data_IF_835218768532
#
_entry.id   IF_835218768532
#
_cell.length_a   1.000
_cell.length_b   1.000
_cell.length_c   1.000
_cell.angle_alpha   90.00
_cell.angle_beta   90.00
_cell.angle_gamma   90.00
#
_symmetry.space_group_name_H-M   'P 1'
#
loop_
_entity.id
_entity.type
_entity.pdbx_description
1 polymer ?
#
# COMPACT_ATOMS: atom_id res chain seq x y z
N UNK A 1 -49.32 -29.83 40.09
CA UNK A 1 -49.71 -28.42 38.86
C UNK A 1 -48.56 -28.27 38.50
N UNK A 2 -48.01 -28.41 36.98
CA UNK A 2 -46.94 -28.45 36.57
C UNK A 2 -47.02 -26.88 35.41
N UNK A 3 -46.89 -25.44 35.71
CA UNK A 3 -46.89 -24.71 34.64
C UNK A 3 -45.65 -24.74 33.59
N UNK A 4 -46.70 -25.22 32.33
CA UNK A 4 -45.96 -25.55 31.23
C UNK A 4 -45.31 -23.92 31.12
N UNK A 5 -44.20 -23.49 31.49
CA UNK A 5 -43.43 -22.52 30.37
C UNK A 5 -43.38 -22.73 29.08
N UNK A 6 -44.02 -22.27 28.34
CA UNK A 6 -44.12 -22.00 26.98
C UNK A 6 -43.25 -20.74 26.49
N UNK A 7 -41.90 -21.05 26.40
CA UNK A 7 -40.48 -20.31 26.12
C UNK A 7 -41.12 -20.51 24.36
N UNK A 8 -41.86 -19.89 24.01
CA UNK A 8 -42.40 -19.76 22.77
C UNK A 8 -41.69 -19.20 22.23
N UNK A 9 -41.21 -18.69 20.68
CA UNK A 9 -40.94 -17.56 20.38
C UNK A 9 -41.06 -15.98 20.47
N UNK A 10 -42.14 -16.22 20.96
CA UNK A 10 -42.64 -14.87 21.37
C UNK A 10 -42.23 -14.68 22.69
N UNK A 11 -41.62 -15.60 23.81
CA UNK A 11 -40.93 -14.70 24.83
C UNK A 11 -39.42 -14.48 24.61
N UNK A 12 -39.05 -14.34 23.41
CA UNK A 12 -37.63 -13.78 23.01
C UNK A 12 -38.07 -12.84 21.63
N UNK A 13 -39.03 -12.64 21.69
CA UNK A 13 -39.54 -10.61 21.13
C UNK A 13 -38.78 -9.70 21.94
N UNK A 14 -38.11 -8.86 21.56
CA UNK A 14 -37.57 -7.60 22.32
C UNK A 14 -38.54 -6.67 22.16
N UNK A 15 -38.61 -5.97 22.80
CA UNK A 15 -39.03 -4.36 23.08
C UNK A 15 -38.97 -3.60 22.15
N UNK A 16 -39.26 -3.49 20.92
CA UNK A 16 -39.19 -2.29 19.75
C UNK A 16 -39.04 -1.15 20.34
N UNK A 17 -38.29 -0.22 20.06
CA UNK A 17 -37.72 0.81 19.93
C UNK A 17 -36.71 1.69 19.34
N UNK A 18 -36.71 2.93 19.13
CA UNK A 18 -36.02 3.65 18.30
C UNK A 18 -35.06 4.92 19.04
N UNK A 19 -34.18 4.54 19.22
CA UNK A 19 -33.67 5.83 20.31
C UNK A 19 -33.78 5.75 21.38
N UNK A 20 -34.21 4.96 21.91
CA UNK A 20 -34.73 4.45 23.26
C UNK A 20 -36.40 4.70 23.40
N UNK A 21 -37.04 4.95 22.40
CA UNK A 21 -38.90 4.89 22.59
C UNK A 21 -39.38 3.88 22.08
N UNK A 22 -40.10 3.22 22.77
CA UNK A 22 -40.56 2.10 22.72
C UNK A 22 -42.05 1.91 21.74
N UNK A 23 -42.05 1.14 20.70
CA UNK A 23 -42.82 1.00 19.92
C UNK A 23 -43.40 -0.60 19.82
N UNK A 24 -44.73 -0.87 19.02
CA UNK A 24 -44.98 -1.89 19.08
C UNK A 24 -45.11 -2.22 17.29
N UNK A 25 -44.27 -3.48 16.68
CA UNK A 25 -44.21 -3.55 15.39
C UNK A 25 -45.27 -4.49 15.07
N UNK A 26 -45.77 -4.65 14.07
CA UNK A 26 -47.07 -5.63 13.28
C UNK A 26 -46.84 -6.21 12.24
N UNK A 27 -45.75 -5.55 11.48
CA UNK A 27 -45.04 -6.24 10.30
C UNK A 27 -43.82 -5.24 9.84
N UNK A 28 -42.77 -6.29 9.21
CA UNK A 28 -41.51 -5.95 9.05
C UNK A 28 -41.52 -6.34 7.37
N UNK A 29 -40.52 -5.97 6.45
CA UNK A 29 -40.30 -6.03 5.37
C UNK A 29 -38.86 -6.01 5.96
N UNK A 30 -37.56 -6.84 5.29
CA UNK A 30 -36.01 -6.29 5.12
C UNK A 30 -35.66 -6.96 3.55
N UNK A 31 -34.63 -6.12 3.18
CA UNK A 31 -34.08 -6.58 1.55
C UNK A 31 -32.36 -6.70 2.24
N UNK A 32 -31.54 -7.88 1.87
CA UNK A 32 -30.37 -8.03 2.76
C UNK A 32 -29.79 -8.36 0.80
N UNK A 33 -28.34 -8.11 0.87
CA UNK A 33 -28.18 -9.10 -0.62
C UNK A 33 -26.24 -7.83 -0.55
N UNK A 34 -25.39 -8.45 -1.59
CA UNK A 34 -24.49 -8.07 -2.06
C UNK A 34 -24.61 -7.28 -3.33
N UNK A 35 -24.28 -6.28 -3.33
CA UNK A 35 -23.69 -5.37 -4.75
C UNK A 35 -22.80 -6.17 -5.77
N UNK A 36 -23.61 -6.95 -6.90
CA UNK A 36 -22.74 -7.12 -7.91
C UNK A 36 -23.21 -7.10 -9.25
N UNK A 37 -21.71 -6.26 -9.61
CA UNK A 37 -22.05 -5.62 -11.20
C UNK A 37 -22.03 -6.98 -12.12
N UNK A 38 -22.89 -7.49 -13.21
CA UNK A 38 -22.53 -8.16 -14.08
C UNK A 38 -21.95 -8.35 -15.43
N UNK A 39 -21.19 -8.22 -16.10
CA UNK A 39 -19.83 -8.13 -17.34
C UNK A 39 -20.57 -9.25 -18.01
N UNK A 40 -21.28 -8.95 -18.92
CA UNK A 40 -21.63 -9.91 -20.33
C UNK A 40 -20.65 -9.16 -21.53
N UNK A 41 -19.64 -10.40 -22.33
CA UNK A 41 -18.93 -10.10 -23.33
C UNK A 41 -19.75 -11.12 -24.15
N UNK A 42 -19.10 -10.43 -25.56
CA UNK A 42 -19.46 -11.19 -26.91
C UNK A 42 -19.11 -12.35 -27.07
N UNK A 43 -19.60 -13.26 -27.15
CA UNK A 43 -19.64 -15.07 -27.20
C UNK A 43 -18.66 -15.70 -26.60
N UNK A 44 -19.73 -15.19 -24.93
CA UNK A 44 -19.02 -16.03 -24.02
C UNK A 44 -20.62 -16.76 -23.03
N UNK A 45 -20.82 -17.82 -22.98
CA UNK A 45 -22.10 -18.48 -22.51
C UNK A 45 -22.36 -17.83 -20.59
N UNK A 46 -20.68 -17.46 -20.46
CA UNK A 46 -21.25 -17.43 -18.65
C UNK A 46 -19.96 -15.90 -18.39
N UNK A 47 -21.49 -14.96 -17.97
CA UNK A 47 -20.97 -14.25 -17.64
C UNK A 47 -19.87 -13.55 -16.64
N UNK A 48 -18.90 -12.51 -16.61
CA UNK A 48 -18.22 -12.46 -15.43
C UNK A 48 -19.17 -11.33 -14.35
N UNK A 49 -18.99 -11.92 -12.86
CA UNK A 49 -19.27 -11.05 -12.01
C UNK A 49 -18.14 -10.71 -10.96
N UNK A 50 -18.06 -9.08 -10.56
CA UNK A 50 -17.67 -8.35 -9.84
C UNK A 50 -18.61 -7.85 -8.67
N UNK A 51 -18.10 -8.36 -7.53
CA UNK A 51 -18.10 -8.35 -6.23
C UNK A 51 -17.97 -6.58 -5.82
N UNK A 52 -18.88 -5.66 -5.65
CA UNK A 52 -18.78 -4.55 -5.05
C UNK A 52 -19.03 -4.33 -3.76
N UNK A 53 -18.89 -5.24 -3.07
CA UNK A 53 -19.46 -5.03 -1.47
C UNK A 53 -20.78 -5.45 -1.08
N UNK A 54 -21.25 -5.41 -0.04
CA UNK A 54 -22.26 -5.95 1.30
C UNK A 54 -23.38 -4.72 0.38
N UNK A 55 -24.96 -4.57 -0.20
CA UNK A 55 -25.53 -3.93 -0.50
C UNK A 55 -26.64 -3.08 1.02
N UNK A 56 -26.85 -2.16 0.65
CA UNK A 56 -27.71 -1.53 2.01
C UNK A 56 -28.65 -2.13 2.30
N UNK A 57 -28.15 -2.27 3.34
CA UNK A 57 -29.34 -3.21 4.66
C UNK A 57 -30.86 -1.82 4.97
N UNK A 58 -31.85 -2.33 3.96
CA UNK A 58 -33.00 -1.42 4.36
C UNK A 58 -34.12 -2.21 4.87
N UNK A 59 -34.81 -1.86 5.89
CA UNK A 59 -36.13 -2.40 6.45
C UNK A 59 -36.99 -1.57 6.86
N UNK A 60 -37.96 -2.41 6.14
CA UNK A 60 -39.45 -1.20 6.36
C UNK A 60 -39.96 -1.80 7.56
N UNK A 61 -40.77 -1.05 8.22
CA UNK A 61 -41.10 -1.45 9.72
C UNK A 61 -42.33 -0.59 9.39
N UNK A 62 -43.65 -1.43 9.52
CA UNK A 62 -44.71 -0.78 9.68
C UNK A 62 -44.92 -1.56 11.80
N UNK A 63 -45.53 0.09 12.47
CA UNK A 63 -45.32 0.06 14.25
C UNK A 63 -46.56 0.75 14.10
N UNK A 64 -47.00 0.31 15.91
CA UNK A 64 -48.29 1.06 16.35
C UNK A 64 -47.78 1.26 17.79
N UNK A 65 -48.34 2.27 17.85
CA UNK A 65 -48.51 3.02 19.01
C UNK A 65 -49.67 2.73 19.99
N UNK A 66 -49.77 2.77 21.14
CA UNK A 66 -50.95 2.18 21.62
C UNK A 66 -51.13 2.54 23.23
N UNK A 67 -52.50 3.30 23.71
CA UNK A 67 -52.00 3.28 25.55
C UNK A 67 -53.05 4.51 25.69
N UNK A 68 -52.53 4.91 26.72
CA UNK A 68 -53.35 6.40 27.13
C UNK A 68 -52.56 7.50 27.09
N UNK A 69 -51.08 7.31 27.19
CA UNK A 69 -49.76 7.86 26.43
C UNK A 69 -49.45 8.21 25.22
N UNK A 70 -50.40 7.75 24.32
CA UNK A 70 -49.87 7.10 22.72
C UNK A 70 -49.36 8.25 22.33
N UNK A 71 -50.17 9.41 22.57
CA UNK A 71 -49.98 10.69 21.96
C UNK A 71 -48.43 11.28 22.46
N UNK A 72 -47.82 11.66 23.71
CA UNK A 72 -46.75 11.53 24.15
C UNK A 72 -45.66 10.32 24.12
N UNK A 73 -45.59 9.28 23.76
CA UNK A 73 -44.89 8.51 22.67
C UNK A 73 -44.82 8.99 21.03
N UNK A 74 -45.67 9.59 20.90
CA UNK A 74 -45.90 9.71 19.34
C UNK A 74 -44.85 10.73 19.25
N UNK A 75 -44.86 11.76 20.02
CA UNK A 75 -44.19 13.53 19.52
C UNK A 75 -42.74 12.94 19.95
N UNK A 76 -42.53 12.05 21.14
CA UNK A 76 -41.10 11.62 21.44
C UNK A 76 -40.59 10.57 20.77
N UNK A 77 -41.04 10.33 19.62
CA UNK A 77 -40.99 9.33 18.45
C UNK A 77 -40.61 10.18 17.24
N UNK A 78 -41.41 10.71 17.09
CA UNK A 78 -41.14 12.34 15.98
C UNK A 78 -40.09 13.17 16.28
N UNK A 79 -39.18 13.31 17.26
CA UNK A 79 -38.40 14.16 18.24
C UNK A 79 -37.18 13.05 18.06
N UNK A 80 -37.20 12.22 18.34
CA UNK A 80 -36.31 11.05 18.03
C UNK A 80 -36.10 10.46 16.47
N UNK A 81 -36.78 10.63 15.78
CA UNK A 81 -36.41 10.65 14.03
C UNK A 81 -35.99 11.71 13.34
N UNK A 82 -36.29 13.16 14.00
CA UNK A 82 -35.74 14.11 13.38
C UNK A 82 -34.30 14.41 13.81
N UNK A 83 -33.90 14.09 14.77
CA UNK A 83 -32.75 14.11 15.72
C UNK A 83 -31.72 14.00 14.51
N UNK A 84 -30.65 14.38 13.86
CA UNK A 84 -29.79 14.34 13.55
C UNK A 84 -28.71 13.07 13.61
N UNK A 85 -27.85 12.18 12.62
CA UNK A 85 -26.96 10.88 12.67
C UNK A 85 -27.63 9.90 13.03
N UNK A 86 -26.91 8.78 13.24
CA UNK A 86 -27.20 7.77 13.22
C UNK A 86 -28.07 7.46 14.79
N UNK A 87 -28.84 6.65 14.82
CA UNK A 87 -30.31 5.96 16.26
C UNK A 87 -29.89 4.52 16.27
N UNK A 88 -29.89 3.89 17.45
CA UNK A 88 -30.13 2.90 17.63
C UNK A 88 -31.99 1.98 17.63
N UNK A 89 -31.53 1.18 16.78
CA UNK A 89 -33.18 0.80 16.43
C UNK A 89 -33.21 -0.83 17.09
N UNK A 90 -33.63 -0.92 17.98
CA UNK A 90 -34.12 -2.78 18.84
C UNK A 90 -35.41 -3.06 17.77
N UNK A 91 -35.13 -4.12 17.32
CA UNK A 91 -36.19 -4.64 16.74
C UNK A 91 -36.46 -6.05 17.42
N UNK A 92 -37.28 -6.28 17.76
CA UNK A 92 -37.98 -7.73 18.32
C UNK A 92 -37.41 -8.82 17.25
N UNK A 93 -37.53 -9.36 16.19
CA UNK A 93 -36.61 -10.18 15.86
C UNK A 93 -34.88 -9.94 14.91
N UNK A 94 -34.67 -8.42 15.00
CA UNK A 94 -33.51 -9.02 14.75
C UNK A 94 -32.59 -8.36 15.74
N UNK A 95 -32.57 -7.69 16.58
CA UNK A 95 -32.21 -7.45 17.78
C UNK A 95 -31.92 -5.83 17.81
N UNK A 96 -30.53 -5.39 18.36
CA UNK A 96 -29.94 -4.36 18.44
C UNK A 96 -29.33 -3.67 17.07
N UNK A 97 -29.42 -2.69 16.43
CA UNK A 97 -28.90 -2.16 14.77
C UNK A 97 -28.54 -0.43 14.96
N UNK A 98 -27.92 -0.38 14.90
CA UNK A 98 -27.29 1.00 14.19
C UNK A 98 -27.31 1.54 12.90
N UNK A 99 -28.33 2.77 12.67
CA UNK A 99 -28.54 3.65 11.37
C UNK A 99 -29.63 4.57 11.47
N UNK A 100 -29.58 5.07 10.27
CA UNK A 100 -30.35 5.97 10.23
C UNK A 100 -31.66 6.07 9.55
N UNK A 101 -32.62 6.98 9.50
CA UNK A 101 -34.18 6.77 9.00
C UNK A 101 -34.32 7.12 7.81
N UNK A 102 -34.41 6.45 6.72
CA UNK A 102 -34.61 6.75 5.56
C UNK A 102 -35.68 7.16 5.04
N UNK A 103 -35.61 8.30 4.07
CA UNK A 103 -37.28 9.23 3.73
C UNK A 103 -38.30 9.34 5.03
N UNK A 104 -39.18 9.89 4.35
CA UNK A 104 -40.67 9.91 4.50
C UNK A 104 -41.13 9.02 6.19
N UNK A 105 -41.15 9.37 7.16
CA UNK A 105 -42.23 8.80 8.32
C UNK A 105 -43.49 8.96 8.09
N UNK A 106 -44.68 8.16 7.78
CA UNK A 106 -46.16 8.32 8.14
C UNK A 106 -46.73 7.47 9.22
N UNK A 107 -47.63 8.98 10.08
CA UNK A 107 -47.69 8.25 10.80
C UNK A 107 -49.56 8.50 11.10
N UNK A 108 -50.53 7.65 11.03
CA UNK A 108 -51.75 7.63 10.68
C UNK A 108 -53.17 7.27 11.53
N UNK A 109 -53.52 8.42 12.23
CA UNK A 109 -54.46 8.00 12.73
C UNK A 109 -55.78 7.45 12.26
N UNK A 110 -56.76 6.78 12.91
CA UNK A 110 -58.36 6.05 12.75
C UNK A 110 -58.81 6.90 13.43
N UNK A 111 -59.94 7.35 13.10
CA UNK A 111 -61.00 8.12 14.18
C UNK A 111 -61.61 6.08 15.22
N UNK A 112 -61.71 5.22 14.21
CA UNK A 112 -62.03 3.67 14.63
C UNK A 112 -61.64 3.19 15.36
N UNK A 113 -60.27 3.69 16.04
CA UNK A 113 -59.03 2.72 16.18
C UNK A 113 -59.04 4.14 17.48
N UNK A 114 -59.23 3.71 18.87
CA UNK A 114 -59.26 4.78 19.68
C UNK A 114 -57.66 4.11 20.74
N UNK A 115 -57.08 5.65 20.86
CA UNK A 115 -55.71 5.45 21.62
C UNK A 115 -55.10 4.75 21.13
N UNK A 116 -54.96 4.85 19.49
CA UNK A 116 -53.68 4.50 18.96
C UNK A 116 -53.59 5.12 17.90
N UNK A 117 -51.53 4.93 16.97
CA UNK A 117 -51.70 5.56 15.95
C UNK A 117 -50.56 5.11 15.30
N UNK A 118 -50.71 4.42 14.01
CA UNK A 118 -49.65 3.77 13.11
C UNK A 118 -48.42 4.54 12.80
N UNK A 119 -47.68 4.06 12.48
CA UNK A 119 -46.37 4.48 12.57
C UNK A 119 -45.71 3.60 10.84
N UNK A 120 -45.20 4.18 10.19
CA UNK A 120 -44.63 3.35 8.86
C UNK A 120 -43.37 4.24 8.14
N UNK A 121 -42.10 3.73 8.75
CA UNK A 121 -40.75 4.35 8.46
C UNK A 121 -39.98 2.78 7.90
N UNK A 122 -38.72 3.86 7.07
CA UNK A 122 -37.92 2.88 6.65
C UNK A 122 -36.12 2.82 7.44
N UNK A 123 -35.65 1.90 7.66
CA UNK A 123 -34.47 2.08 8.31
C UNK A 123 -33.17 1.31 7.89
N UNK A 124 -32.38 2.54 7.77
CA UNK A 124 -31.07 1.95 6.97
C UNK A 124 -29.88 1.26 7.60
N UNK A 125 -29.42 0.57 7.93
CA UNK A 125 -28.19 -0.02 8.74
C UNK A 125 -27.13 1.19 8.30
N UNK A 126 -26.48 2.21 9.36
CA UNK A 126 -25.12 2.56 9.08
C UNK A 126 -24.15 1.69 9.76
N UNK A 127 -23.22 1.73 8.23
CA UNK A 127 -22.05 0.86 8.90
C UNK A 127 -21.07 2.01 9.50
N UNK A 128 -20.13 1.38 10.00
CA UNK A 128 -18.73 2.42 10.74
C UNK A 128 -18.16 3.03 9.01
N UNK A 129 -18.19 4.26 9.32
CA UNK A 129 -17.37 5.17 8.05
C UNK A 129 -15.82 4.74 8.08
N UNK A 130 -16.04 4.02 7.70
CA UNK A 130 -14.50 3.15 6.96
C UNK A 130 -14.30 4.01 5.65
N UNK A 131 -13.68 5.47 5.89
CA UNK A 131 -13.23 5.66 4.57
C UNK A 131 -11.93 4.43 4.32
N UNK A 132 -11.47 4.45 2.85
CA UNK A 132 -10.49 3.83 2.14
C UNK A 132 -9.05 4.06 2.74
N UNK A 133 -9.17 3.41 3.82
CA UNK A 133 -7.41 4.02 4.39
C UNK A 133 -6.32 3.94 3.30
N UNK A 134 -6.33 4.86 2.99
CA UNK A 134 -5.32 4.61 1.68
C UNK A 134 -4.03 4.48 2.07
N UNK A 135 -3.61 2.92 1.61
CA UNK A 135 -2.70 2.39 2.20
C UNK A 135 -1.25 3.01 2.12
N UNK A 136 -0.31 2.89 3.26
CA UNK A 136 0.87 3.41 3.46
C UNK A 136 1.56 4.00 1.85
N UNK A 137 2.04 5.42 2.13
CA UNK A 137 2.41 5.45 0.27
C UNK A 137 3.24 4.46 -0.36
N UNK A 138 3.60 3.30 -1.39
CA UNK A 138 4.66 2.27 -1.40
C UNK A 138 5.91 3.12 -1.67
N UNK A 139 5.96 4.88 -2.28
CA UNK A 139 6.95 5.23 -2.50
C UNK A 139 7.55 5.56 -0.79
N UNK A 140 7.33 6.07 0.17
CA UNK A 140 7.80 6.13 1.48
C UNK A 140 8.24 4.54 1.67
N UNK A 141 7.82 3.86 1.87
CA UNK A 141 8.03 2.29 2.07
C UNK A 141 9.64 2.17 1.46
N UNK A 142 9.40 2.40 -0.20
CA UNK A 142 10.68 2.32 -1.04
C UNK A 142 11.94 2.99 -0.28
N UNK A 143 11.40 4.14 -0.52
CA UNK A 143 12.36 5.49 -0.10
C UNK A 143 13.58 5.13 1.64
N UNK A 144 12.62 4.41 2.54
CA UNK A 144 13.34 4.27 3.49
C UNK A 144 13.94 2.26 3.32
N UNK A 145 13.43 1.81 2.13
CA UNK A 145 14.25 0.69 2.41
C UNK A 145 15.47 1.25 1.03
N UNK A 146 15.10 1.95 0.16
CA UNK A 146 16.63 2.37 -0.21
C UNK A 146 17.70 3.06 0.45
N UNK A 147 17.42 3.76 1.94
CA UNK A 147 18.46 4.40 2.33
C UNK A 147 18.96 3.19 3.49
N UNK A 148 18.38 2.15 3.32
CA UNK A 148 18.88 0.92 4.11
C UNK A 148 19.67 0.36 3.38
N UNK A 149 19.87 0.36 2.12
CA UNK A 149 20.50 0.04 1.16
C UNK A 149 22.02 0.60 1.09
N UNK A 150 21.90 1.83 0.92
CA UNK A 150 22.78 2.74 1.25
C UNK A 150 23.77 2.82 1.97
N UNK A 151 23.15 2.17 3.71
CA UNK A 151 24.04 1.91 4.74
C UNK A 151 25.00 1.00 4.25
N UNK A 152 23.92 -0.38 4.12
CA UNK A 152 24.72 -1.57 3.64
C UNK A 152 26.02 -1.68 2.61
N UNK A 153 25.86 -0.93 1.51
CA UNK A 153 26.59 -0.31 0.94
C UNK A 153 27.90 -0.05 1.54
N UNK A 154 27.51 0.89 2.29
CA UNK A 154 28.88 1.84 2.93
C UNK A 154 29.80 0.62 3.68
N UNK A 155 28.81 0.09 4.67
CA UNK A 155 29.47 -1.08 5.79
C UNK A 155 29.89 -2.07 5.22
N UNK A 156 29.60 -2.76 3.83
CA UNK A 156 30.11 -3.56 2.77
C UNK A 156 31.48 -3.02 2.61
N UNK A 157 31.53 -1.99 1.77
CA UNK A 157 32.92 -1.09 1.19
C UNK A 157 33.87 -0.62 2.28
N UNK A 158 33.51 -0.64 3.41
CA UNK A 158 34.04 -0.12 4.45
C UNK A 158 35.49 -1.27 4.87
N UNK A 159 35.56 -2.40 4.59
CA UNK A 159 36.81 -3.44 4.98
C UNK A 159 37.40 -3.23 3.27
N UNK A 160 37.08 -2.56 2.26
CA UNK A 160 38.09 -2.50 1.18
C UNK A 160 39.38 -1.45 1.74
N UNK A 161 40.42 -2.46 0.97
CA UNK A 161 41.59 -1.71 1.33
C UNK A 161 42.73 -2.21 0.66
N UNK A 162 43.31 -1.03 -0.16
CA UNK A 162 44.86 -1.52 -1.18
C UNK A 162 46.26 -1.29 -0.31
N UNK A 163 46.04 -1.16 0.86
CA UNK A 163 47.00 -1.03 1.81
C UNK A 163 48.02 -2.21 1.90
N UNK A 164 48.77 -2.47 2.29
CA UNK A 164 50.05 -3.49 2.55
C UNK A 164 49.61 -4.85 1.19
N UNK A 165 49.10 -4.04 0.30
CA UNK A 165 49.06 -5.21 -1.08
C UNK A 165 50.17 -4.46 -1.92
N UNK A 166 51.01 -5.94 -2.86
CA UNK A 166 51.84 -5.16 -3.43
C UNK A 166 51.48 -4.57 -5.07
N UNK A 167 52.68 -3.51 -5.30
CA UNK A 167 51.88 -2.53 -6.09
C UNK A 167 51.92 -2.93 -7.48
N UNK A 168 52.11 -3.57 -7.86
CA UNK A 168 51.71 -4.51 -8.92
C UNK A 168 50.32 -5.29 -8.88
N UNK A 169 49.67 -5.73 -7.88
CA UNK A 169 48.07 -6.09 -7.65
C UNK A 169 47.48 -4.83 -7.36
N UNK A 170 47.63 -3.50 -6.73
CA UNK A 170 47.48 -2.48 -6.28
C UNK A 170 46.72 -1.94 -8.07
N UNK A 171 47.92 -1.65 -8.80
CA UNK A 171 47.72 -1.08 -10.22
C UNK A 171 46.63 -2.32 -11.40
N UNK A 172 47.15 -3.65 -10.90
CA UNK A 172 45.96 -4.21 -11.83
C UNK A 172 44.37 -4.13 -11.00
N UNK A 173 44.19 -3.81 -10.09
CA UNK A 173 43.14 -3.89 -9.32
C UNK A 173 42.06 -2.51 -10.00
N UNK A 174 43.56 -1.59 -9.78
CA UNK A 174 43.07 -0.45 -10.44
C UNK A 174 42.75 -0.35 -11.74
N UNK A 175 43.46 -1.04 -12.71
CA UNK A 175 43.14 -0.94 -13.83
C UNK A 175 41.77 -2.07 -14.17
N UNK A 176 41.34 -3.00 -13.47
CA UNK A 176 40.55 -3.71 -13.43
C UNK A 176 39.26 -2.78 -12.93
N UNK A 177 38.91 -2.13 -12.05
CA UNK A 177 38.31 -0.70 -12.23
C UNK A 177 38.13 0.14 -12.85
N UNK A 178 38.76 0.39 -13.55
CA UNK A 178 38.52 1.26 -14.93
C UNK A 178 38.08 0.67 -16.28
N UNK A 179 38.17 -1.09 -16.14
CA UNK A 179 37.92 -1.20 -17.57
C UNK A 179 36.46 -1.59 -16.92
N UNK A 180 35.74 -2.10 -15.61
CA UNK A 180 34.45 -1.46 -15.42
C UNK A 180 33.66 0.15 -15.41
N UNK A 181 34.15 0.66 -15.19
CA UNK A 181 33.90 1.98 -15.26
C UNK A 181 33.48 2.16 -16.89
N UNK A 182 34.06 1.95 -17.70
CA UNK A 182 34.33 2.11 -19.04
C UNK A 182 32.89 1.20 -19.11
N UNK A 183 32.76 -0.21 -19.36
CA UNK A 183 31.75 -0.82 -19.39
C UNK A 183 30.46 0.07 -18.68
N UNK A 184 30.50 0.66 -17.63
CA UNK A 184 29.13 0.91 -17.76
C UNK A 184 29.43 2.71 -18.41
N UNK A 185 30.06 3.17 -18.49
CA UNK A 185 29.86 4.53 -19.06
C UNK A 185 29.79 4.25 -20.79
N UNK A 186 30.25 2.90 -21.50
CA UNK A 186 29.24 2.73 -22.58
C UNK A 186 27.94 2.05 -22.59
N UNK A 187 28.12 1.48 -21.49
CA UNK A 187 25.95 1.21 -21.65
C UNK A 187 25.12 2.68 -21.16
N UNK A 188 26.39 3.59 -20.47
CA UNK A 188 25.33 4.97 -20.61
C UNK A 188 25.57 5.91 -21.82
N UNK A 189 26.25 5.84 -23.16
CA UNK A 189 26.69 6.54 -23.58
C UNK A 189 25.56 6.65 -24.87
N UNK A 190 24.58 6.03 -25.07
CA UNK A 190 23.15 6.53 -25.74
C UNK A 190 22.13 7.23 -24.92
N UNK A 191 21.99 6.77 -23.79
CA UNK A 191 21.55 7.00 -22.85
C UNK A 191 21.16 8.66 -21.74
N UNK A 192 22.56 8.35 -21.18
CA UNK A 192 23.03 9.72 -20.82
C UNK A 192 24.63 10.10 -20.74
N UNK A 193 24.70 10.96 -21.01
CA UNK A 193 25.81 11.55 -21.64
C UNK A 193 26.62 12.47 -20.17
N UNK A 194 25.57 12.93 -19.48
CA UNK A 194 26.07 13.22 -18.16
C UNK A 194 26.69 11.95 -17.19
N UNK A 195 26.25 10.96 -17.28
CA UNK A 195 26.65 10.05 -16.51
C UNK A 195 28.11 9.22 -17.17
N UNK A 196 28.51 8.89 -18.43
CA UNK A 196 28.96 8.35 -19.11
C UNK A 196 30.11 9.38 -19.00
N UNK A 197 29.69 10.77 -19.10
CA UNK A 197 31.20 11.69 -18.57
C UNK A 197 31.77 11.56 -17.17
N UNK A 198 31.01 11.64 -16.46
CA UNK A 198 31.44 11.46 -14.62
C UNK A 198 31.79 10.27 -14.51
N UNK A 199 32.03 8.85 -15.14
CA UNK A 199 32.31 7.81 -15.39
C UNK A 199 33.73 7.55 -15.69
N UNK A 200 33.44 8.27 -16.15
CA UNK A 200 35.16 9.20 -17.58
C UNK A 200 35.99 9.65 -16.65
N UNK A 201 35.60 10.88 -16.00
CA UNK A 201 36.57 11.28 -14.95
C UNK A 201 36.62 10.85 -14.06
N UNK A 202 35.68 9.64 -13.63
CA UNK A 202 35.84 8.65 -12.22
C UNK A 202 37.34 7.87 -12.69
N UNK A 203 37.32 7.69 -13.81
CA UNK A 203 38.50 6.12 -14.42
C UNK A 203 39.60 6.96 -14.39
N UNK A 204 39.70 8.42 -14.45
CA UNK A 204 41.10 8.99 -14.72
C UNK A 204 41.18 9.52 -12.65
N UNK A 205 40.73 9.66 -11.86
CA UNK A 205 40.78 9.92 -10.37
C UNK A 205 40.79 8.30 -9.69
N UNK A 206 40.72 7.18 -10.54
CA UNK A 206 40.79 6.07 -9.15
C UNK A 206 42.14 5.71 -8.58
N UNK A 207 43.34 5.99 -9.16
CA UNK A 207 44.59 6.24 -8.50
C UNK A 207 44.70 6.92 -7.25
N UNK A 208 43.72 8.19 -7.61
CA UNK A 208 43.96 9.10 -6.17
C UNK A 208 42.85 8.72 -5.28
N UNK A 209 41.72 7.92 -5.67
CA UNK A 209 40.80 7.32 -4.64
C UNK A 209 40.97 6.40 -4.07
N UNK A 210 41.38 5.16 -4.76
CA UNK A 210 41.68 3.94 -4.04
C UNK A 210 42.66 3.81 -3.55
N UNK A 211 44.07 4.16 -3.94
CA UNK A 211 45.75 4.11 -3.65
C UNK A 211 45.38 4.66 -2.32
N UNK A 212 46.11 4.26 -0.46
CA UNK A 212 46.25 4.76 0.20
C UNK A 212 46.93 6.36 0.02
N UNK A 213 46.42 7.55 0.75
CA UNK A 213 45.46 7.46 2.24
C UNK A 213 43.77 7.69 1.68
N UNK A 214 43.10 7.11 0.32
CA UNK A 214 42.18 6.87 0.01
C UNK A 214 41.24 5.97 1.13
N UNK A 215 40.39 6.74 1.61
CA UNK A 215 39.29 6.19 2.33
C UNK A 215 38.27 5.34 1.19
N UNK A 216 37.64 3.79 1.50
CA UNK A 216 36.80 2.82 0.95
C UNK A 216 35.47 3.91 0.21
N UNK A 217 35.00 4.70 1.23
CA UNK A 217 33.74 5.38 1.24
C UNK A 217 34.33 6.65 0.27
N UNK A 218 35.47 7.04 -0.26
CA UNK A 218 35.69 8.39 -1.21
C UNK A 218 34.95 7.68 -2.33
N UNK A 219 35.58 6.57 -2.98
CA UNK A 219 35.08 5.78 -4.23
C UNK A 219 33.47 5.90 -4.36
N UNK A 220 32.81 5.18 -3.46
CA UNK A 220 31.41 4.79 -3.10
C UNK A 220 30.18 6.35 -3.39
N UNK A 221 31.20 7.26 -2.58
CA UNK A 221 30.62 9.00 -3.03
C UNK A 221 30.75 9.63 -4.22
N UNK A 222 32.24 8.97 -4.79
CA UNK A 222 32.35 9.39 -5.75
C UNK A 222 31.98 8.33 -6.87
N UNK A 223 31.08 7.66 -7.27
CA UNK A 223 30.24 6.71 -7.98
C UNK A 223 28.64 7.54 -7.92
N UNK A 224 28.31 7.54 -6.21
CA UNK A 224 27.12 7.98 -6.22
C UNK A 224 26.65 9.28 -6.81
N UNK A 225 27.83 10.33 -6.57
CA UNK A 225 27.71 11.23 -7.73
C UNK A 225 27.89 11.40 -9.13
N UNK A 226 28.35 10.82 -9.69
CA UNK A 226 28.71 9.94 -10.87
C UNK A 226 27.34 9.38 -11.56
N UNK A 227 26.36 8.88 -10.56
CA UNK A 227 24.89 8.49 -10.95
C UNK A 227 24.29 9.82 -10.78
N UNK A 228 24.30 10.22 -10.10
CA UNK A 228 23.51 11.66 -9.86
C UNK A 228 23.95 13.00 -11.01
N UNK A 229 24.88 13.24 -11.92
CA UNK A 229 25.20 13.59 -12.86
C UNK A 229 24.53 13.72 -13.92
N UNK A 230 23.68 12.45 -13.81
CA UNK A 230 22.82 12.45 -15.10
C UNK A 230 21.62 13.37 -15.21
N UNK A 231 21.66 14.48 -16.95
CA UNK A 231 20.84 14.93 -16.54
C UNK A 231 19.52 15.04 -17.23
N UNK A 232 18.45 13.92 -16.80
CA UNK A 232 17.50 14.38 -17.44
C UNK A 232 16.31 13.68 -16.34
N UNK A 233 16.03 13.99 -15.13
CA UNK A 233 15.00 13.00 -14.09
C UNK A 233 13.61 14.12 -14.31
N UNK A 234 13.63 14.82 -15.36
CA UNK A 234 12.44 15.96 -15.70
C UNK A 234 11.89 16.38 -16.61
N UNK A 235 12.28 15.25 -17.59
CA UNK A 235 11.71 15.27 -19.25
C UNK A 235 10.91 14.67 -20.10
N UNK A 236 10.80 13.23 -19.42
CA UNK A 236 9.84 12.34 -19.89
C UNK A 236 9.71 11.04 -19.12
N UNK A 237 8.61 10.03 -18.92
CA UNK A 237 8.52 8.95 -18.29
C UNK A 237 9.17 7.73 -19.08
N UNK A 238 9.41 7.75 -19.99
CA UNK A 238 10.23 7.09 -21.48
C UNK A 238 11.64 6.93 -20.67
N UNK A 239 12.04 8.62 -20.54
CA UNK A 239 13.61 8.62 -20.59
C UNK A 239 14.09 7.69 -18.86
N UNK A 240 12.84 8.52 -17.87
CA UNK A 240 13.52 7.02 -16.66
C UNK A 240 13.40 5.72 -16.95
N UNK A 241 12.57 5.47 -17.44
CA UNK A 241 12.38 4.20 -17.93
C UNK A 241 13.64 3.36 -18.15
N UNK A 242 13.97 4.13 -19.50
CA UNK A 242 15.27 4.22 -19.91
C UNK A 242 16.33 3.97 -18.93
N UNK A 243 16.55 4.79 -18.05
CA UNK A 243 17.77 5.16 -17.13
C UNK A 243 17.50 3.60 -16.16
N UNK A 244 16.23 3.56 -15.61
CA UNK A 244 16.16 2.42 -14.60
C UNK A 244 16.72 1.23 -15.37
N UNK A 245 16.54 0.72 -16.48
CA UNK A 245 16.61 -0.26 -17.47
C UNK A 245 18.30 -0.18 -17.88
N UNK A 246 18.54 0.88 -17.62
CA UNK A 246 20.25 0.52 -17.90
C UNK A 246 20.82 0.29 -16.46
N UNK A 247 20.68 1.35 -15.40
CA UNK A 247 21.15 1.09 -14.24
C UNK A 247 20.82 -0.64 -13.57
N UNK A 248 19.41 -1.21 -13.83
CA UNK A 248 19.48 -2.93 -13.66
C UNK A 248 20.27 -3.43 -14.67
N UNK A 249 20.45 -3.07 -15.79
CA UNK A 249 21.18 -3.74 -16.81
C UNK A 249 22.67 -4.17 -16.55
N UNK A 250 23.88 -3.40 -15.81
CA UNK A 250 24.71 -2.97 -14.92
C UNK A 250 25.13 -4.26 -14.56
N UNK A 251 23.93 -4.47 -13.28
CA UNK A 251 24.21 -5.93 -12.63
C UNK A 251 24.20 -7.19 -13.10
N UNK A 252 23.91 -7.44 -14.61
CA UNK A 252 23.76 -8.36 -15.42
C UNK A 252 24.86 -8.08 -16.04
N UNK A 253 25.98 -7.02 -16.14
CA UNK A 253 26.86 -7.01 -17.30
C UNK A 253 28.41 -7.92 -16.67
N UNK A 254 28.83 -8.90 -17.98
CA UNK A 254 29.62 -9.73 -17.63
C UNK A 254 30.82 -9.26 -17.27
N UNK A 255 31.38 -7.43 -17.31
CA UNK A 255 32.20 -7.32 -16.95
C UNK A 255 32.10 -7.24 -15.22
N UNK A 256 31.06 -6.48 -15.03
CA UNK A 256 30.85 -6.82 -13.26
C UNK A 256 30.61 -7.74 -12.74
N UNK A 257 30.36 -9.01 -13.30
CA UNK A 257 30.09 -10.25 -12.69
C UNK A 257 31.10 -10.50 -11.63
N UNK A 258 30.65 -11.18 -10.47
CA UNK A 258 31.19 -12.05 -9.48
C UNK A 258 31.83 -12.76 -10.34
N UNK A 259 33.45 -12.46 -9.52
CA UNK A 259 34.29 -13.91 -10.43
C UNK A 259 34.91 -14.87 -8.88
N UNK A 260 34.37 -15.90 -9.32
CA UNK A 260 34.94 -16.99 -7.98
C UNK A 260 36.47 -17.07 -7.96
N UNK A 261 36.48 -17.10 -6.59
CA UNK A 261 37.93 -17.74 -5.88
C UNK A 261 38.26 -19.13 -5.71
N UNK A 262 39.15 -19.98 -6.68
CA UNK A 262 39.35 -21.02 -6.24
C UNK A 262 40.77 -21.98 -5.64
N UNK A 263 40.79 -22.68 -4.86
CA UNK A 263 41.60 -23.06 -4.48
C UNK A 263 43.18 -23.21 -5.16
N UNK A 264 42.86 -23.63 -6.09
CA UNK A 264 44.00 -23.60 -7.24
C UNK A 264 45.02 -22.09 -7.67
N UNK A 265 44.14 -21.29 -7.26
CA UNK A 265 44.44 -19.54 -7.64
C UNK A 265 45.89 -19.21 -6.80
N UNK A 266 46.78 -18.56 -7.55
CA UNK A 266 47.82 -17.89 -6.96
C UNK A 266 47.53 -17.05 -5.34
N UNK A 267 48.36 -16.23 -4.64
CA UNK A 267 47.88 -15.91 -3.45
C UNK A 267 47.52 -14.49 -3.90
N UNK A 268 48.47 -14.61 -5.13
CA UNK A 268 47.89 -12.65 -5.78
C UNK A 268 46.71 -12.57 -6.22
N UNK A 269 46.39 -13.92 -7.18
CA UNK A 269 45.47 -13.75 -8.07
C UNK A 269 44.23 -13.68 -7.20
N UNK A 270 44.43 -14.97 -5.80
CA UNK A 270 43.04 -15.01 -5.34
C UNK A 270 42.73 -13.29 -4.94
N UNK A 271 44.14 -12.57 -4.40
CA UNK A 271 43.52 -11.04 -3.66
C UNK A 271 43.07 -10.25 -4.44
N UNK A 272 43.89 -10.21 -5.82
CA UNK A 272 43.33 -9.37 -6.58
C UNK A 272 41.60 -9.61 -7.42
N UNK A 273 41.72 -11.22 -7.08
CA UNK A 273 40.02 -11.01 -7.61
C UNK A 273 39.15 -10.86 -6.41
N UNK A 274 39.33 -11.18 -5.30
CA UNK A 274 38.79 -10.27 -3.89
C UNK A 274 38.57 -8.71 -3.98
N UNK A 275 39.55 -7.77 -4.40
CA UNK A 275 39.29 -6.24 -4.38
C UNK A 275 38.51 -6.42 -5.72
N UNK A 276 38.95 -6.87 -7.11
CA UNK A 276 37.82 -6.47 -8.12
C UNK A 276 36.66 -6.62 -7.89
N UNK A 277 35.94 -8.07 -6.85
CA UNK A 277 34.58 -8.10 -6.72
C UNK A 277 33.99 -7.60 -6.06
N UNK A 278 35.00 -6.81 -4.89
CA UNK A 278 34.27 -5.71 -3.57
C UNK A 278 34.04 -4.36 -4.46
N UNK A 279 34.71 -4.13 -6.15
CA UNK A 279 34.79 -2.75 -6.71
C UNK A 279 33.29 -3.51 -7.30
N UNK A 280 33.18 -4.32 -8.23
CA UNK A 280 31.57 -5.05 -8.91
C UNK A 280 31.06 -4.73 -7.80
N UNK A 281 30.81 -5.58 -7.02
CA UNK A 281 29.53 -5.46 -5.79
C UNK A 281 29.37 -3.62 -5.47
N UNK A 282 30.28 -2.41 -5.27
CA UNK A 282 29.89 -1.14 -4.80
C UNK A 282 29.40 -0.66 -6.44
N UNK A 283 29.63 -0.99 -7.61
CA UNK A 283 29.08 -0.39 -8.50
C UNK A 283 27.91 -0.77 -8.70
N UNK A 284 27.98 -2.42 -8.71
CA UNK A 284 26.29 -2.71 -9.03
C UNK A 284 25.51 -2.36 -8.16
N UNK A 285 25.97 -2.46 -7.21
CA UNK A 285 24.98 -1.66 -5.48
C UNK A 285 24.28 -0.34 -5.58
N UNK A 286 25.49 0.24 -5.81
CA UNK A 286 25.06 2.13 -6.20
C UNK A 286 24.04 2.66 -7.24
N UNK A 287 24.40 1.60 -8.39
CA UNK A 287 23.30 1.47 -9.82
C UNK A 287 21.89 1.23 -9.20
N UNK A 288 22.06 0.31 -8.56
CA UNK A 288 20.30 -0.36 -7.66
C UNK A 288 20.29 0.75 -7.23
N UNK A 289 20.42 1.49 -6.24
CA UNK A 289 20.19 2.29 -4.91
C UNK A 289 19.95 3.66 -6.12
N UNK A 290 20.65 3.96 -7.00
CA UNK A 290 20.31 5.05 -7.52
C UNK A 290 18.66 4.70 -8.30
N UNK A 291 18.81 3.17 -8.76
CA UNK A 291 17.74 3.27 -9.74
C UNK A 291 16.23 3.40 -8.73
N UNK A 292 16.46 3.17 -7.61
CA UNK A 292 15.58 2.89 -6.75
C UNK A 292 15.04 4.79 -6.02
N UNK A 293 15.88 5.49 -6.14
CA UNK A 293 15.87 6.56 -5.37
C UNK A 293 15.00 6.98 -6.84
N UNK A 294 15.33 7.02 -7.93
CA UNK A 294 14.90 7.63 -9.39
C UNK A 294 12.99 7.25 -9.55
N UNK A 295 12.80 5.88 -9.39
CA UNK A 295 11.41 5.55 -9.35
C UNK A 295 10.59 5.98 -7.97
N UNK A 296 11.49 6.58 -7.01
CA UNK A 296 10.59 7.23 -5.37
C UNK A 296 10.11 8.94 -6.09
N UNK A 297 11.02 9.44 -6.54
CA UNK A 297 11.23 10.27 -7.46
C UNK A 297 10.14 10.82 -8.26
N UNK A 298 9.28 9.61 -9.14
CA UNK A 298 7.94 9.98 -10.12
C UNK A 298 7.47 10.15 -9.22
#
# INVERSE_FOLDING_TARGET
MAFFSSTGWRGRLRDASFRGVPFSVEDDESTFGRRVQVHEYPNRDKPWTEDLGRATRRLTINAYLVGDDYADRRDRLIGAIETAGPGTLVHPQYGEMQGSIDGQVRITHSSTEGRMCRVSFQFVESGELSFPVAGMATAKRLETSGGLFDDAIDSMFSTFSLSGISDFIQNDVIADAASMLGDVADAFRMVDSGVSAAMRLLQGDLSVILMPPGAASDFVNALQKAWRSGDRLRGSTSDLVTMIKTMSGITLDPGLSPRGTWPTDSGSAAKQKMQRNMIAAAIRTTAISTAVHAVTTL
#
